data_IF_874765033305
#
_entry.id   IF_874765033305
#
_cell.length_a   1.000
_cell.length_b   1.000
_cell.length_c   1.000
_cell.angle_alpha   90.00
_cell.angle_beta   90.00
_cell.angle_gamma   90.00
#
_symmetry.space_group_name_H-M   'P 1'
#
loop_
_entity.id
_entity.type
_entity.pdbx_description
1 polymer ?
#
# COMPACT_ATOMS: atom_id res chain seq x y z
N UNK A 1 6.94 -1.00 14.14
CA UNK A 1 6.38 -1.50 12.44
C UNK A 1 5.33 -2.30 12.77
N UNK A 2 4.20 -2.58 12.37
CA UNK A 2 3.32 -3.68 12.45
C UNK A 2 3.57 -4.36 11.12
N UNK A 3 4.05 -5.51 11.18
CA UNK A 3 4.57 -6.63 10.00
C UNK A 3 3.14 -6.54 9.94
N UNK A 4 2.96 -7.25 8.20
CA UNK A 4 1.53 -7.69 7.78
C UNK A 4 1.76 -8.38 6.74
N UNK A 5 0.48 -8.77 5.92
CA UNK A 5 0.61 -9.83 4.69
C UNK A 5 0.49 -9.66 3.55
N UNK A 6 2.09 -9.48 2.41
CA UNK A 6 1.64 -8.78 1.41
C UNK A 6 1.19 -9.48 0.57
N UNK A 7 -0.15 -9.62 0.32
CA UNK A 7 -1.33 -9.88 -1.00
C UNK A 7 0.09 -10.54 -2.12
N UNK A 8 0.77 -9.41 -3.21
CA UNK A 8 1.27 -9.73 -4.11
C UNK A 8 2.29 -10.88 -4.00
N UNK A 9 3.24 -10.66 -2.81
CA UNK A 9 4.42 -11.38 -2.36
C UNK A 9 3.75 -12.90 -1.86
N UNK A 10 2.74 -12.82 -1.42
CA UNK A 10 1.81 -14.12 -0.62
C UNK A 10 2.50 -14.16 0.75
N UNK A 11 3.11 -13.37 1.33
CA UNK A 11 4.41 -13.59 2.63
C UNK A 11 3.65 -12.73 3.73
N UNK A 12 4.47 -12.76 4.51
CA UNK A 12 4.62 -11.71 6.16
C UNK A 12 5.64 -10.72 5.48
N UNK A 13 5.64 -9.43 6.01
CA UNK A 13 6.66 -8.91 5.99
C UNK A 13 6.86 -7.75 7.15
N UNK A 14 8.02 -7.48 7.13
CA UNK A 14 8.25 -6.88 8.61
C UNK A 14 7.62 -5.85 8.53
N UNK A 15 7.74 -4.55 7.62
CA UNK A 15 7.15 -3.35 6.98
C UNK A 15 5.97 -3.76 6.15
N UNK A 16 4.88 -3.30 6.24
CA UNK A 16 3.71 -3.05 5.45
C UNK A 16 2.86 -2.05 5.41
N UNK A 17 1.90 -1.41 4.64
CA UNK A 17 0.64 -0.33 4.92
C UNK A 17 -0.35 -1.00 4.10
N UNK A 18 -1.56 -0.44 4.60
CA UNK A 18 -2.91 -0.80 4.26
C UNK A 18 -3.35 0.24 2.95
N UNK A 19 -3.51 -0.29 1.73
CA UNK A 19 -3.90 0.24 0.78
C UNK A 19 -5.42 -0.20 -0.04
N UNK A 20 -5.92 0.77 -0.17
CA UNK A 20 -7.53 1.10 -0.67
C UNK A 20 -7.43 0.29 -2.09
N UNK A 21 -7.64 -0.46 -2.59
CA UNK A 21 -7.57 -0.94 -4.01
C UNK A 21 -9.30 -1.23 -4.33
N UNK A 22 -9.69 -0.05 -5.30
CA UNK A 22 -11.02 -0.50 -5.79
C UNK A 22 -11.03 -0.69 -7.29
N UNK A 23 -11.45 -1.84 -7.19
CA UNK A 23 -11.44 -2.91 -8.99
C UNK A 23 -12.59 -1.45 -9.58
N UNK A 24 -12.19 -1.76 -11.04
CA UNK A 24 -13.35 -0.72 -11.80
C UNK A 24 -14.05 -1.52 -12.26
N UNK A 25 -14.55 -2.31 -12.08
CA UNK A 25 -16.23 -3.24 -12.85
C UNK A 25 -16.87 -3.39 -11.76
N UNK A 26 -17.80 -2.76 -11.24
CA UNK A 26 -18.78 -3.60 -9.70
C UNK A 26 -17.97 -4.24 -8.75
N UNK A 27 -17.09 -4.25 -8.24
CA UNK A 27 -16.15 -5.01 -7.05
C UNK A 27 -16.56 -4.02 -6.22
N UNK A 28 -17.06 -3.94 -4.81
CA UNK A 28 -16.54 -3.50 -3.47
C UNK A 28 -15.13 -3.34 -3.33
N UNK A 29 -14.48 -1.95 -3.07
CA UNK A 29 -13.43 -1.88 -2.90
C UNK A 29 -12.88 -2.58 -1.73
N UNK A 30 -11.50 -2.80 -1.53
CA UNK A 30 -11.07 -3.95 -1.18
C UNK A 30 -9.72 -3.21 -0.40
N UNK A 31 -9.53 -3.25 0.82
CA UNK A 31 -8.40 -3.03 1.65
C UNK A 31 -7.20 -4.04 1.86
N UNK A 32 -6.20 -3.81 1.51
CA UNK A 32 -5.38 -4.94 1.29
C UNK A 32 -4.33 -4.49 2.33
N UNK A 33 -3.09 -5.04 2.66
CA UNK A 33 -1.66 -4.93 3.50
C UNK A 33 -0.79 -5.47 1.90
N UNK A 34 0.25 -4.09 1.71
CA UNK A 34 1.37 -4.22 0.66
C UNK A 34 2.49 -3.89 1.79
N UNK A 35 3.62 -4.80 1.09
CA UNK A 35 5.38 -4.27 1.68
C UNK A 35 5.26 -2.66 0.77
N UNK A 36 6.32 -2.13 1.61
CA UNK A 36 7.16 -1.16 0.99
C UNK A 36 6.85 -1.06 -1.08
N UNK A 37 7.63 -1.81 -1.74
CA UNK A 37 7.25 -1.93 -2.89
C UNK A 37 6.48 -1.95 -3.46
N UNK A 38 5.72 -3.14 -2.97
CA UNK A 38 4.22 -2.89 -3.73
C UNK A 38 3.30 -1.64 -3.46
N UNK A 39 3.33 -1.27 -2.35
CA UNK A 39 2.74 -0.42 -2.15
C UNK A 39 3.03 0.97 -2.54
N UNK A 40 4.30 1.20 -3.28
CA UNK A 40 4.66 2.55 -4.20
C UNK A 40 4.03 2.27 -6.32
N UNK A 41 4.19 0.47 -6.01
CA UNK A 41 3.29 0.22 -7.40
C UNK A 41 2.71 0.67 -7.20
N UNK A 42 1.03 0.50 -6.36
CA UNK A 42 -0.18 1.23 -6.09
C UNK A 42 -0.45 2.63 -6.02
N UNK A 43 0.46 3.46 -5.37
CA UNK A 43 0.96 4.65 -5.23
C UNK A 43 1.30 5.20 -6.59
N UNK A 44 1.34 4.58 -7.87
CA UNK A 44 1.79 4.49 -9.06
C UNK A 44 0.81 4.96 -9.99
N UNK A 45 -0.48 4.32 -9.82
CA UNK A 45 -1.75 4.08 -10.64
C UNK A 45 -2.12 5.84 -10.65
N UNK A 46 -2.74 5.88 -11.66
CA UNK A 46 -3.28 7.28 -12.08
C UNK A 46 -4.27 7.61 -10.99
N UNK A 47 -5.16 6.19 -10.19
CA UNK A 47 -6.65 6.61 -9.53
C UNK A 47 -5.82 6.22 -7.77
N UNK A 48 -4.64 6.06 -7.77
CA UNK A 48 -4.02 5.81 -6.45
C UNK A 48 -4.80 7.14 -5.92
N UNK A 49 -5.05 7.08 -3.89
CA UNK A 49 -5.43 8.06 -3.83
C UNK A 49 -4.62 8.61 -3.47
N UNK A 50 -3.86 9.86 -3.10
CA UNK A 50 -3.17 11.06 -2.53
C UNK A 50 -2.69 10.97 -1.08
N UNK A 51 -3.53 10.78 -0.07
CA UNK A 51 -2.77 9.79 1.00
C UNK A 51 -2.13 8.35 1.17
N UNK A 52 -2.61 7.90 0.01
CA UNK A 52 -0.91 6.60 -0.03
C UNK A 52 -0.28 6.80 -0.55
N UNK A 53 0.16 8.33 -1.05
CA UNK A 53 1.56 9.07 -1.50
C UNK A 53 2.10 9.80 -0.56
N UNK A 54 0.98 9.66 0.33
CA UNK A 54 1.75 10.72 1.46
C UNK A 54 2.21 10.02 2.74
N UNK A 55 1.93 9.20 2.86
CA UNK A 55 2.07 8.10 4.21
C UNK A 55 3.11 7.40 3.74
N UNK A 56 3.46 6.79 1.82
CA UNK A 56 4.80 6.88 1.83
C UNK A 56 5.56 7.19 1.97
N UNK A 57 5.68 8.61 1.20
CA UNK A 57 6.37 10.14 1.47
C UNK A 57 7.08 9.81 3.08
N UNK A 58 6.22 9.95 4.10
CA UNK A 58 6.53 10.01 5.36
C UNK A 58 7.07 8.88 6.09
N UNK A 59 7.00 7.41 5.71
CA UNK A 59 8.15 6.42 5.49
C UNK A 59 9.41 6.68 5.23
N UNK A 60 9.37 7.29 3.86
CA UNK A 60 10.69 7.44 2.84
C UNK A 60 11.86 8.72 4.20
N UNK A 61 11.10 9.28 4.62
CA UNK A 61 11.67 10.53 5.19
C UNK A 61 12.40 10.05 6.74
N UNK A 62 13.72 9.99 6.34
CA UNK A 62 14.37 9.92 7.16
C UNK A 62 13.97 10.35 8.62
N UNK A 63 14.03 9.17 9.83
CA UNK A 63 13.76 9.80 11.26
C UNK A 63 15.28 10.88 11.48
N UNK A 64 14.38 12.01 11.50
CA UNK A 64 15.46 13.21 12.13
C UNK A 64 16.41 13.17 13.05
#
# INVERSE_FOLDING_TARGET
MSGGYCLPCERWREATVVVAVVEVNSGPGRVVEACLPHAREYAAYPLAPQWLRDELAALDAPEG
#
